data_IF_857089424085
#
_entry.id   IF_857089424085
#
_cell.length_a   1.000
_cell.length_b   1.000
_cell.length_c   1.000
_cell.angle_alpha   90.00
_cell.angle_beta   90.00
_cell.angle_gamma   90.00
#
_symmetry.space_group_name_H-M   'P 1'
#
loop_
_entity.id
_entity.type
_entity.pdbx_description
1 polymer ?
#
# COMPACT_ATOMS: atom_id res chain seq x y z
N UNK A 1 16.12 4.40 -5.13
CA UNK A 1 15.09 4.03 -6.18
C UNK A 1 14.10 5.03 -6.23
N UNK A 2 13.73 5.16 -7.58
CA UNK A 2 12.76 6.36 -7.79
C UNK A 2 11.48 6.27 -7.23
N UNK A 3 10.96 7.08 -6.25
CA UNK A 3 9.64 6.97 -5.72
C UNK A 3 8.29 7.56 -7.12
N UNK A 4 7.23 6.72 -7.75
CA UNK A 4 5.90 7.17 -8.18
C UNK A 4 5.97 8.60 -8.17
N UNK A 5 6.02 9.10 -9.41
CA UNK A 5 5.53 10.16 -9.55
C UNK A 5 3.75 10.47 -9.39
N UNK A 6 3.31 9.62 -9.77
CA UNK A 6 1.94 9.24 -10.09
C UNK A 6 0.88 7.95 -9.79
N UNK A 7 0.31 8.90 -9.05
CA UNK A 7 -0.47 7.13 -8.73
C UNK A 7 -1.90 6.86 -8.65
N UNK A 8 -2.59 5.59 -8.85
CA UNK A 8 -3.99 5.45 -9.50
C UNK A 8 -4.39 4.33 -8.44
N UNK A 9 -5.88 5.36 -7.97
CA UNK A 9 -6.81 4.94 -7.09
C UNK A 9 -8.06 4.13 -8.16
N UNK A 10 -8.62 3.10 -8.13
CA UNK A 10 -9.48 2.64 -8.87
C UNK A 10 -10.77 2.51 -7.90
N UNK A 11 -11.80 3.14 -8.66
CA UNK A 11 -13.18 2.21 -7.65
C UNK A 11 -13.95 4.14 -7.50
N UNK A 12 -13.42 5.06 -7.50
CA UNK A 12 -13.94 6.65 -7.35
C UNK A 12 -13.14 7.64 -8.91
N UNK A 13 -13.87 8.75 -8.69
CA UNK A 13 -13.38 9.66 -9.72
C UNK A 13 -13.07 11.08 -9.07
N UNK A 14 -13.07 11.28 -7.55
CA UNK A 14 -12.49 11.89 -6.71
C UNK A 14 -12.50 11.24 -5.59
N UNK A 15 -11.22 11.79 -4.93
CA UNK A 15 -10.69 11.99 -3.68
C UNK A 15 -11.22 12.73 -2.28
N UNK A 16 -12.21 12.28 -1.74
CA UNK A 16 -12.28 13.31 -0.83
C UNK A 16 -11.78 12.73 0.41
N UNK A 17 -10.66 13.44 0.87
CA UNK A 17 -9.99 12.96 2.08
C UNK A 17 -10.65 12.83 3.01
N UNK A 18 -11.89 14.06 3.72
CA UNK A 18 -12.51 13.83 4.80
C UNK A 18 -13.26 12.24 4.80
N UNK A 19 -13.60 11.49 4.08
CA UNK A 19 -13.63 10.26 3.49
C UNK A 19 -12.83 9.04 3.61
N UNK A 20 -11.50 9.37 4.38
CA UNK A 20 -10.40 8.32 4.39
C UNK A 20 -10.43 7.88 5.92
N UNK A 21 -10.77 6.80 6.00
CA UNK A 21 -10.97 6.43 7.52
C UNK A 21 -9.30 6.27 8.17
N UNK A 22 -9.06 6.51 8.90
CA UNK A 22 -7.84 6.95 9.51
C UNK A 22 -7.60 5.19 10.31
N UNK A 23 -5.75 5.20 9.74
CA UNK A 23 -5.34 3.92 9.93
C UNK A 23 -4.87 3.43 11.12
N UNK A 24 -5.38 2.55 11.37
CA UNK A 24 -5.56 1.90 12.73
C UNK A 24 -4.63 0.06 12.42
N UNK A 25 -3.90 -0.26 13.38
CA UNK A 25 -3.49 -1.94 13.21
C UNK A 25 -4.61 -2.98 13.64
N UNK A 26 -4.92 -4.15 12.83
CA UNK A 26 -6.09 -4.82 12.85
C UNK A 26 -5.28 -6.04 13.30
N UNK A 27 -5.56 -6.45 14.63
CA UNK A 27 -5.01 -7.51 15.47
C UNK A 27 -4.80 -9.04 14.58
N UNK A 28 -5.36 -9.27 13.56
CA UNK A 28 -5.37 -10.26 13.07
C UNK A 28 -4.93 -10.52 11.98
N UNK A 29 -4.50 -9.31 11.12
CA UNK A 29 -4.03 -8.94 9.92
C UNK A 29 -2.99 -8.66 9.70
N UNK A 30 -2.12 -8.84 8.76
CA UNK A 30 -0.58 -7.73 8.04
C UNK A 30 -1.09 -6.53 7.23
N UNK A 31 -2.50 -6.44 7.29
CA UNK A 31 -2.63 -5.21 6.28
C UNK A 31 -3.43 -4.23 7.70
N UNK A 32 -3.36 -3.12 7.36
CA UNK A 32 -4.22 -2.31 8.64
C UNK A 32 -5.84 -2.11 8.32
N UNK A 33 -6.72 -1.81 9.34
CA UNK A 33 -7.81 -1.14 8.71
C UNK A 33 -7.60 0.60 8.70
N UNK A 34 -8.60 1.02 7.69
CA UNK A 34 -8.63 2.66 6.92
C UNK A 34 -7.31 2.96 6.45
N UNK A 35 -6.86 3.99 6.54
CA UNK A 35 -5.58 4.82 5.65
C UNK A 35 -6.25 4.82 3.60
N UNK A 36 -5.69 4.92 2.67
CA UNK A 36 -6.17 5.06 1.16
C UNK A 36 -5.00 4.03 0.38
N UNK A 37 -5.66 3.09 0.10
CA UNK A 37 -4.70 2.47 -1.32
C UNK A 37 -4.81 2.53 -2.38
N UNK A 38 -3.84 2.85 -2.97
CA UNK A 38 -3.30 3.29 -4.26
C UNK A 38 -1.78 2.24 -5.01
N UNK A 39 -2.10 2.37 -6.19
CA UNK A 39 -0.84 1.51 -7.27
C UNK A 39 0.04 2.66 -8.00
N UNK A 40 1.21 1.98 -8.36
CA UNK A 40 1.56 3.04 -9.26
C UNK A 40 1.43 3.60 -10.53
N UNK A 41 0.85 4.16 -10.83
CA UNK A 41 0.04 4.61 -12.56
C UNK A 41 1.29 4.46 -13.38
N UNK A 42 1.31 3.69 -14.58
CA UNK A 42 1.70 3.20 -15.39
C UNK A 42 1.38 3.44 -17.09
N UNK A 43 1.89 4.48 -17.92
CA UNK A 43 1.20 4.49 -19.16
C UNK A 43 1.45 3.74 -19.83
N UNK A 44 1.28 3.69 -21.18
CA UNK A 44 1.51 2.57 -22.17
C UNK A 44 1.80 0.97 -22.11
N UNK A 45 1.27 0.51 -21.20
CA UNK A 45 1.47 -0.84 -20.54
C UNK A 45 0.25 -1.51 -20.83
N UNK A 46 0.28 -2.78 -20.74
CA UNK A 46 -1.70 -3.53 -20.53
C UNK A 46 -2.02 -3.26 -19.51
N UNK A 47 -1.56 -2.92 -18.46
CA UNK A 47 -2.59 -2.24 -17.18
C UNK A 47 -1.74 -0.85 -16.43
N UNK A 48 -2.61 -0.17 -16.18
CA UNK A 48 -2.55 0.69 -15.93
C UNK A 48 -2.22 0.89 -14.43
N UNK A 49 -1.98 0.00 -13.78
CA UNK A 49 -0.88 -0.34 -12.29
C UNK A 49 -1.51 -2.12 -12.15
N UNK A 50 -0.46 -2.31 -11.20
CA UNK A 50 -0.01 -3.81 -10.42
C UNK A 50 -1.72 -3.95 -10.24
N UNK A 51 -2.44 -3.55 -9.30
CA UNK A 51 -3.68 -3.59 -8.93
C UNK A 51 -4.73 -4.25 -9.77
N UNK A 52 -4.57 -2.94 -11.09
CA UNK A 52 -5.82 -3.21 -12.02
C UNK A 52 -5.31 -4.87 -12.71
N UNK A 53 -3.98 -4.89 -13.12
CA UNK A 53 -3.51 -6.49 -13.64
C UNK A 53 -3.99 -7.40 -12.41
N UNK A 54 -3.68 -7.22 -11.37
CA UNK A 54 -4.32 -8.39 -10.36
C UNK A 54 -5.35 -8.42 -10.21
N UNK A 55 -6.28 -7.27 -10.23
CA UNK A 55 -8.16 -7.89 -9.98
C UNK A 55 -8.23 -8.22 -11.24
N UNK A 56 -8.16 -7.89 -12.39
CA UNK A 56 -8.63 -8.24 -13.71
C UNK A 56 -8.34 -10.02 -13.53
N UNK A 57 -7.44 -10.39 -13.22
CA UNK A 57 -6.84 -11.62 -12.98
C UNK A 57 -7.58 -12.13 -12.05
N UNK A 58 -7.94 -11.71 -11.45
CA UNK A 58 -9.38 -12.73 -10.11
C UNK A 58 -10.32 -12.28 -10.17
N UNK A 59 -10.85 -11.22 -10.92
CA UNK A 59 -12.33 -11.03 -10.78
C UNK A 59 -12.53 -11.52 -12.62
N UNK A 60 -11.70 -10.98 -13.17
CA UNK A 60 -11.90 -10.47 -14.85
C UNK A 60 -11.73 -9.27 -15.17
N UNK A 61 -12.54 -8.83 -16.80
CA UNK A 61 -11.89 -7.51 -17.25
C UNK A 61 -13.63 -6.60 -16.83
N UNK A 62 -13.00 -5.87 -15.57
CA UNK A 62 -14.13 -4.54 -15.84
C UNK A 62 -13.71 -3.91 -16.78
N UNK A 63 -14.83 -3.19 -17.28
CA UNK A 63 -14.54 -2.15 -18.46
C UNK A 63 -15.33 -0.92 -17.73
N UNK A 64 -14.90 0.53 -18.12
CA UNK A 64 -14.96 1.75 -17.44
C UNK A 64 -14.71 1.97 -16.29
N UNK A 65 -14.12 1.42 -15.91
CA UNK A 65 -13.43 1.73 -14.32
C UNK A 65 -13.67 3.33 -13.49
N UNK A 66 -14.11 3.74 -12.89
CA UNK A 66 -13.92 5.10 -12.47
C UNK A 66 -12.49 4.94 -11.67
N UNK A 67 -11.69 5.63 -12.19
CA UNK A 67 -10.28 6.18 -11.62
C UNK A 67 -9.68 7.40 -11.20
N UNK A 68 -9.18 7.77 -10.09
CA UNK A 68 -8.14 8.90 -9.90
C UNK A 68 -6.57 8.97 -10.17
N UNK A 69 -6.04 9.28 -10.97
CA UNK A 69 -4.67 9.55 -10.75
C UNK A 69 -3.95 10.97 -10.20
N UNK A 70 -3.81 10.56 -9.20
CA UNK A 70 -3.14 11.59 -8.23
C UNK A 70 -1.38 11.82 -7.97
N UNK A 71 -1.47 12.77 -7.43
CA UNK A 71 0.64 13.25 -7.09
C UNK A 71 0.49 13.25 -4.99
N UNK A 72 1.29 13.18 -4.80
CA UNK A 72 1.40 13.20 -3.67
C UNK A 72 2.67 14.58 -3.36
N UNK A 73 2.24 15.24 -2.20
CA UNK A 73 2.61 16.71 -1.88
C UNK A 73 4.28 16.39 -1.76
N UNK A 74 5.14 17.54 -2.41
CA UNK A 74 6.73 17.46 -2.19
C UNK A 74 7.12 17.32 -1.13
N UNK A 75 6.45 17.29 0.24
CA UNK A 75 7.19 17.04 1.54
C UNK A 75 6.53 16.16 1.84
N UNK A 76 5.70 15.04 1.20
CA UNK A 76 5.14 13.81 1.65
C UNK A 76 6.30 12.38 1.88
N UNK A 77 6.64 12.35 3.52
CA UNK A 77 7.54 11.61 4.10
C UNK A 77 7.21 10.03 3.70
N UNK A 78 7.41 9.54 2.45
CA UNK A 78 7.43 8.26 1.97
C UNK A 78 8.42 7.45 2.22
N UNK A 79 8.46 6.02 2.86
CA UNK A 79 9.15 4.80 3.19
C UNK A 79 9.07 3.74 2.30
N UNK A 80 9.36 3.19 1.51
CA UNK A 80 9.70 2.18 0.54
C UNK A 80 9.94 0.87 1.27
N UNK A 81 9.35 0.38 0.79
CA UNK A 81 9.91 -1.27 0.95
C UNK A 81 10.22 -2.42 -0.36
N UNK A 82 11.73 -1.97 -0.75
CA UNK A 82 12.02 -3.11 -1.53
C UNK A 82 12.77 -4.32 -1.27
N UNK A 83 13.15 -4.40 0.31
CA UNK A 83 13.24 -5.69 0.13
C UNK A 83 13.14 -6.56 1.74
N UNK A 84 13.40 -6.93 1.87
CA UNK A 84 13.53 -7.77 3.38
C UNK A 84 13.81 -6.79 4.03
N UNK A 85 15.17 -6.66 4.34
CA UNK A 85 15.85 -5.71 4.98
C UNK A 85 15.05 -4.06 4.98
N UNK A 86 14.61 -3.64 4.12
CA UNK A 86 13.67 -2.61 4.35
C UNK A 86 12.57 -2.65 5.32
N UNK A 87 11.58 -3.85 5.19
CA UNK A 87 10.76 -4.13 6.23
C UNK A 87 11.05 -4.44 7.51
N UNK A 88 12.17 -5.36 7.54
CA UNK A 88 12.93 -5.29 9.29
C UNK A 88 13.25 -4.19 9.71
N UNK A 89 13.76 -2.87 9.13
CA UNK A 89 14.35 -1.56 9.39
C UNK A 89 12.44 -0.94 9.56
N UNK A 90 11.83 -0.51 8.93
CA UNK A 90 10.58 -0.37 9.66
C UNK A 90 10.03 -0.90 10.70
N UNK A 91 10.13 -1.82 10.38
CA UNK A 91 9.28 -2.91 12.43
C UNK A 91 10.34 -2.44 13.09
N UNK A 92 11.54 -2.23 12.81
CA UNK A 92 12.81 -2.17 14.28
C UNK A 92 12.67 -0.40 15.03
N UNK A 93 12.26 0.67 13.48
CA UNK A 93 11.95 1.62 13.87
C UNK A 93 10.63 2.13 14.70
N UNK A 94 9.36 1.30 14.39
CA UNK A 94 8.03 1.61 14.63
C UNK A 94 7.67 0.88 15.54
N UNK A 95 8.08 -0.62 15.51
CA UNK A 95 7.78 -1.61 16.39
C UNK A 95 6.80 -2.73 15.69
N UNK A 96 5.64 -3.26 16.42
CA UNK A 96 5.03 -4.39 15.93
C UNK A 96 4.39 -4.72 16.94
N UNK A 97 2.72 -4.85 16.23
CA UNK A 97 1.64 -4.93 17.43
C UNK A 97 2.28 -7.23 17.52
N UNK A 98 1.55 -7.70 18.40
CA UNK A 98 1.35 -8.80 18.92
C UNK A 98 0.11 -9.29 18.41
N UNK A 99 0.26 -10.40 17.79
CA UNK A 99 -1.21 -11.04 17.76
C UNK A 99 -1.69 -11.80 18.69
N UNK A 100 -3.01 -11.40 19.18
CA UNK A 100 -3.69 -12.15 20.20
C UNK A 100 -3.73 -13.59 20.29
N UNK A 101 -3.66 -14.24 19.31
CA UNK A 101 -3.78 -15.49 19.02
C UNK A 101 -2.34 -16.10 18.63
N UNK A 102 -2.09 -17.77 19.16
CA UNK A 102 -0.81 -17.82 19.43
C UNK A 102 0.04 -18.58 17.76
N UNK A 103 -0.92 -17.73 16.90
CA UNK A 103 -0.50 -17.93 15.26
C UNK A 103 0.96 -17.32 14.91
N UNK A 104 2.37 -18.17 15.49
CA UNK A 104 3.36 -17.58 15.45
C UNK A 104 3.97 -17.02 13.79
N UNK A 105 3.62 -16.56 12.80
CA UNK A 105 3.88 -16.58 11.67
C UNK A 105 3.22 -15.36 11.04
N UNK A 106 2.50 -14.45 11.52
CA UNK A 106 2.40 -12.89 11.61
C UNK A 106 2.34 -12.08 12.43
N UNK A 107 3.80 -11.28 12.68
CA UNK A 107 4.26 -9.94 13.44
C UNK A 107 3.58 -8.82 11.80
N UNK A 108 2.59 -7.87 13.15
CA UNK A 108 1.84 -6.99 12.25
C UNK A 108 2.37 -5.71 12.47
N UNK A 109 3.17 -5.20 11.19
CA UNK A 109 3.66 -3.69 11.66
C UNK A 109 2.64 -2.96 12.36
N UNK A 110 3.32 -1.76 13.26
CA UNK A 110 2.66 -0.91 14.28
C UNK A 110 2.30 0.43 13.17
N UNK A 111 1.55 0.24 12.52
CA UNK A 111 0.48 1.59 11.52
C UNK A 111 0.48 2.71 11.70
N UNK A 112 -0.30 2.34 13.46
CA UNK A 112 -0.64 3.74 13.75
C UNK A 112 0.99 4.71 14.07
N UNK A 113 1.89 3.94 14.86
CA UNK A 113 3.30 4.55 15.39
C UNK A 113 3.69 4.93 14.04
N UNK A 114 3.86 3.75 12.51
CA UNK A 114 4.71 4.38 11.32
C UNK A 114 4.05 5.67 11.28
N UNK A 115 2.71 6.37 11.25
CA UNK A 115 1.87 7.23 10.94
C UNK A 115 2.55 8.56 11.55
N UNK A 116 3.36 8.75 12.23
CA UNK A 116 4.02 9.38 13.28
C UNK A 116 5.73 9.70 12.83
N UNK A 117 6.21 8.93 11.92
CA UNK A 117 7.22 9.17 11.10
C UNK A 117 7.00 9.62 9.47
N UNK A 118 6.00 8.35 9.06
CA UNK A 118 5.76 8.74 7.57
C UNK A 118 4.31 8.85 7.33
N UNK A 119 4.24 9.37 5.84
CA UNK A 119 2.63 9.82 5.09
C UNK A 119 2.43 8.73 4.63
N UNK A 120 2.89 8.08 3.84
CA UNK A 120 3.39 7.23 3.24
C UNK A 120 4.21 5.78 3.28
N UNK A 121 3.68 4.41 3.03
CA UNK A 121 4.41 2.98 3.26
C UNK A 121 4.43 2.99 1.49
N UNK A 122 5.21 2.99 0.47
CA UNK A 122 5.24 2.24 -0.74
C UNK A 122 6.02 1.07 -0.97
N UNK A 123 5.03 -0.10 -0.94
CA UNK A 123 6.09 -1.27 -1.50
C UNK A 123 6.20 -1.72 -3.00
N UNK A 124 7.01 -1.73 -3.11
CA UNK A 124 7.19 -2.16 -4.88
C UNK A 124 7.22 -3.71 -5.14
N UNK A 125 7.12 -3.55 -6.81
CA UNK A 125 6.54 -5.20 -7.19
C UNK A 125 7.82 -6.05 -6.53
N UNK A 126 9.24 -5.68 -6.55
CA UNK A 126 10.34 -6.77 -5.93
C UNK A 126 9.90 -6.72 -4.25
N UNK A 127 10.18 -5.34 -3.68
CA UNK A 127 9.53 -5.49 -2.35
C UNK A 127 8.11 -6.66 -2.55
N UNK A 128 7.60 -6.25 -2.60
CA UNK A 128 6.13 -7.09 -2.66
C UNK A 128 6.59 -9.18 -2.85
N UNK A 129 7.13 -9.03 -4.00
CA UNK A 129 7.71 -11.00 -4.22
C UNK A 129 8.69 -10.94 -2.76
N UNK A 130 9.42 -10.46 -2.08
CA UNK A 130 10.34 -10.62 -1.78
C UNK A 130 9.27 -10.91 0.25
N UNK A 131 8.90 -9.79 0.21
CA UNK A 131 8.07 -10.10 1.36
C UNK A 131 6.80 -10.63 1.41
N UNK A 132 6.50 -11.28 0.60
CA UNK A 132 5.06 -11.97 0.58
C UNK A 132 4.87 -13.25 0.45
N UNK A 133 6.22 -13.96 0.62
CA UNK A 133 6.10 -15.82 0.68
C UNK A 133 6.01 -16.33 1.98
N UNK A 134 4.41 -16.95 1.89
CA UNK A 134 3.93 -17.08 3.20
C UNK A 134 4.66 -18.47 3.31
N UNK A 135 5.22 -19.33 2.52
CA UNK A 135 6.19 -20.66 3.19
C UNK A 135 7.36 -20.14 3.27
N UNK A 136 7.83 -19.17 3.38
CA UNK A 136 9.16 -18.86 3.86
C UNK A 136 9.65 -18.90 5.62
N UNK A 137 10.17 -19.29 5.70
CA UNK A 137 10.71 -19.42 7.44
C UNK A 137 11.17 -17.78 8.03
N UNK A 138 10.40 -16.80 7.26
CA UNK A 138 10.77 -15.20 7.30
C UNK A 138 10.05 -14.61 8.77
N UNK A 139 10.44 -13.99 9.14
CA UNK A 139 9.70 -13.63 10.66
C UNK A 139 8.88 -12.55 9.90
N UNK A 140 8.81 -11.72 9.26
CA UNK A 140 8.12 -10.90 9.07
C UNK A 140 7.85 -10.83 7.46
N UNK A 141 6.28 -10.87 7.42
CA UNK A 141 5.49 -10.66 6.17
C UNK A 141 4.63 -10.08 5.82
N UNK A 142 4.58 -9.22 4.47
CA UNK A 142 3.02 -8.51 4.03
C UNK A 142 1.93 -9.45 3.73
N UNK A 143 1.66 -10.67 4.30
CA UNK A 143 0.17 -11.42 3.90
C UNK A 143 -0.83 -10.33 3.42
N UNK A 144 -1.46 -10.91 2.42
CA UNK A 144 -2.74 -9.59 1.98
C UNK A 144 -2.48 -8.39 1.44
N UNK A 145 -1.30 -8.16 1.38
CA UNK A 145 -0.67 -6.87 0.11
C UNK A 145 -0.05 -7.65 -1.15
N UNK A 146 -0.78 -7.98 -1.97
CA UNK A 146 -1.09 -8.53 -3.28
C UNK A 146 -0.44 -8.53 -4.42
N UNK A 147 0.05 -7.02 -4.67
CA UNK A 147 0.96 -6.58 -5.33
C UNK A 147 1.10 -5.36 -4.91
N UNK A 148 2.58 -4.48 -6.16
CA UNK A 148 2.87 -3.39 -6.07
C UNK A 148 1.89 -2.41 -5.11
N UNK A 149 1.82 -1.58 -4.08
CA UNK A 149 1.02 -0.69 -3.55
C UNK A 149 1.78 0.63 -2.89
N UNK A 150 0.82 1.13 -2.85
CA UNK A 150 1.06 2.33 -2.07
C UNK A 150 0.03 2.68 -0.71
N UNK A 151 0.25 2.68 0.44
CA UNK A 151 -0.61 3.28 1.79
C UNK A 151 -0.39 4.40 1.74
N UNK A 152 -1.08 4.98 1.70
CA UNK A 152 -1.34 6.90 2.51
C UNK A 152 -1.70 6.33 3.90
N UNK A 153 -0.73 7.10 4.85
CA UNK A 153 -0.97 7.02 5.94
C UNK A 153 -1.61 7.98 6.60
N UNK A 154 -1.18 9.05 5.83
CA UNK A 154 -1.78 10.59 5.87
C UNK A 154 -2.34 11.09 4.87
N UNK A 155 -3.67 11.42 4.92
CA UNK A 155 -4.85 11.76 3.49
C UNK A 155 -3.97 13.09 3.19
N UNK A 156 -3.94 13.75 4.18
CA UNK A 156 -3.47 15.48 3.65
C UNK A 156 -1.93 15.43 2.65
N UNK A 157 -1.24 14.38 2.46
CA UNK A 157 -0.56 14.42 1.62
C UNK A 157 -0.68 14.51 0.27
N UNK A 158 -1.87 13.79 -0.18
CA UNK A 158 -2.91 13.72 -1.18
C UNK A 158 -2.60 15.27 -1.97
N UNK A 159 -2.34 15.73 -2.80
CA UNK A 159 -2.03 16.61 -3.86
C UNK A 159 -2.89 16.70 -5.07
N UNK A 160 -2.40 17.18 -6.66
CA UNK A 160 -3.27 17.47 -7.69
C UNK A 160 -3.60 16.01 -7.85
N UNK A 161 -5.04 16.01 -8.31
CA UNK A 161 -5.66 14.52 -8.67
C UNK A 161 -6.21 14.87 -10.35
N UNK A 162 -6.67 13.85 -11.02
CA UNK A 162 -7.34 14.14 -11.89
C UNK A 162 -8.45 12.93 -12.45
N UNK A 163 -9.63 12.95 -12.58
CA UNK A 163 -10.48 11.62 -12.74
C UNK A 163 -10.28 11.04 -14.53
N UNK A 164 -10.52 9.83 -14.05
CA UNK A 164 -9.97 8.61 -15.88
C UNK A 164 -11.03 7.86 -15.65
N UNK A 165 -11.33 6.98 -16.84
CA UNK A 165 -11.70 6.23 -16.94
C UNK A 165 -11.04 5.51 -17.46
N UNK A 166 -10.99 3.98 -17.21
CA UNK A 166 -10.02 2.96 -17.04
C UNK A 166 -10.71 1.72 -18.02
#
# INVERSE_FOLDING_TARGET
MDIPKQWLHIGNNHIDINLIEDIRNAPLFPKPDGGFWASPFRFGTDYYSEWQGFSEYIWGKTKNEKAVIFYLKRNARVYSIDSQEDLIRLINEVGSVENPFPIKTTTILEFEKAKEYYDVIYLTSKGQQETRNPFSKREYKLTGWDCESCLILNPMVIGKQMPVSI
#
